data_IF_381543405160
#
_entry.id   IF_381543405160
#
_cell.length_a   1.000
_cell.length_b   1.000
_cell.length_c   1.000
_cell.angle_alpha   90.00
_cell.angle_beta   90.00
_cell.angle_gamma   90.00
#
_symmetry.space_group_name_H-M   'P 1'
#
loop_
_entity.id
_entity.type
_entity.pdbx_description
1 polymer ?
#
# COMPACT_ATOMS: atom_id res chain seq x y z
N UNK A 1 23.51 -3.35 6.42
CA UNK A 1 21.96 -2.62 6.19
C UNK A 1 20.67 -3.53 6.28
N UNK A 2 19.61 -3.19 7.28
CA UNK A 2 18.51 -4.17 7.31
C UNK A 2 17.71 -3.51 5.54
N UNK A 3 17.52 -4.65 4.62
CA UNK A 3 16.70 -3.77 3.54
C UNK A 3 15.28 -3.88 3.89
N UNK A 4 15.15 -2.65 3.58
CA UNK A 4 13.17 -2.29 3.81
C UNK A 4 12.83 -3.07 2.78
N UNK A 5 11.65 -3.91 3.47
CA UNK A 5 11.04 -4.92 2.45
C UNK A 5 10.41 -4.53 0.89
N UNK A 6 10.15 -3.80 0.69
CA UNK A 6 10.02 -3.48 -0.83
C UNK A 6 11.40 -3.56 -1.69
N UNK A 7 12.07 -3.54 -1.18
CA UNK A 7 13.18 -3.80 -1.92
C UNK A 7 13.84 -4.96 -1.98
N UNK A 8 12.55 -5.69 -1.57
CA UNK A 8 13.08 -7.82 -1.95
C UNK A 8 12.50 -7.71 -2.61
N UNK A 9 11.06 -6.57 -3.57
CA UNK A 9 10.22 -7.33 -4.51
C UNK A 9 10.49 -7.25 -5.71
N UNK A 10 10.41 -8.35 -6.74
CA UNK A 10 10.22 -7.92 -8.01
C UNK A 10 9.64 -7.16 -8.72
N UNK A 11 9.63 -6.15 -9.38
CA UNK A 11 8.68 -5.17 -9.32
C UNK A 11 8.62 -5.47 -10.89
N UNK A 12 9.34 -5.98 -11.71
CA UNK A 12 8.91 -6.82 -13.18
C UNK A 12 7.99 -8.04 -13.20
N UNK A 13 7.37 -8.10 -11.94
CA UNK A 13 6.09 -9.38 -11.83
C UNK A 13 5.38 -9.05 -10.63
N UNK A 14 5.52 -7.77 -10.30
CA UNK A 14 4.59 -6.88 -9.37
C UNK A 14 3.28 -6.59 -10.21
N UNK A 15 1.87 -6.50 -10.09
CA UNK A 15 1.03 -6.76 -10.39
C UNK A 15 -0.26 -5.79 -9.61
N UNK A 16 -1.05 -4.78 -10.25
CA UNK A 16 -2.29 -4.03 -9.57
C UNK A 16 -2.83 -4.99 -8.33
N UNK A 17 -2.69 -4.68 -7.14
CA UNK A 17 -3.50 -5.92 -6.00
C UNK A 17 -3.16 -5.21 -4.63
N UNK A 18 -3.41 -6.20 -3.94
CA UNK A 18 -3.70 -5.70 -1.94
C UNK A 18 -2.25 -7.20 -1.55
N UNK A 19 -1.19 -6.44 -1.10
CA UNK A 19 -0.08 -7.68 -0.58
C UNK A 19 0.07 -7.43 1.07
N UNK A 20 0.49 -7.87 1.85
CA UNK A 20 0.81 -7.90 2.93
C UNK A 20 2.82 -7.40 2.88
N UNK A 21 2.52 -6.18 2.89
CA UNK A 21 4.17 -5.55 2.79
C UNK A 21 5.10 -6.09 3.98
N UNK A 22 4.50 -5.83 5.06
CA UNK A 22 5.20 -6.14 6.23
C UNK A 22 4.38 -6.73 7.91
N UNK A 23 5.02 -7.48 8.26
CA UNK A 23 4.20 -7.95 9.68
C UNK A 23 5.67 -7.35 11.01
N UNK A 24 5.05 -6.15 11.86
CA UNK A 24 5.71 -5.69 12.44
C UNK A 24 5.20 -5.95 13.99
N UNK A 25 5.78 -6.69 15.05
CA UNK A 25 5.42 -7.51 16.21
C UNK A 25 5.74 -5.78 17.15
N UNK A 26 4.69 -4.94 17.84
CA UNK A 26 4.89 -3.87 18.86
C UNK A 26 3.92 -4.27 19.87
N UNK A 27 4.89 -4.52 21.06
CA UNK A 27 4.54 -4.90 22.11
C UNK A 27 4.23 -6.37 21.65
N UNK A 28 2.63 -6.72 22.65
CA UNK A 28 1.80 -8.15 22.29
C UNK A 28 1.25 -7.81 21.07
N UNK A 29 0.83 -6.89 20.15
CA UNK A 29 0.36 -6.66 19.06
C UNK A 29 1.20 -6.71 17.87
N UNK A 30 0.72 -6.86 16.99
CA UNK A 30 0.73 -7.28 15.79
C UNK A 30 0.64 -5.84 14.22
N UNK A 31 1.59 -4.82 13.93
CA UNK A 31 0.87 -4.02 12.98
C UNK A 31 1.51 -4.56 11.63
N UNK A 32 0.16 -4.48 10.94
CA UNK A 32 0.16 -5.03 9.74
C UNK A 32 -0.04 -4.21 8.64
N UNK A 33 1.26 -4.15 7.63
CA UNK A 33 1.28 -2.79 6.84
C UNK A 33 1.04 -3.83 5.45
N UNK A 34 0.17 -2.85 4.67
CA UNK A 34 -0.21 -3.56 3.00
C UNK A 34 0.30 -2.48 1.94
N UNK A 35 0.87 -3.09 1.06
CA UNK A 35 0.79 -2.39 -0.08
C UNK A 35 -0.18 -1.94 -0.96
N UNK A 36 -0.85 -1.29 -0.98
CA UNK A 36 -1.80 -1.18 -2.15
C UNK A 36 -1.69 -0.50 -3.49
N UNK A 37 -1.47 -1.65 -4.44
CA UNK A 37 -1.03 -1.45 -5.90
C UNK A 37 -1.70 -1.35 -6.27
N UNK A 38 -1.67 0.22 -7.06
CA UNK A 38 -3.03 0.95 -8.11
C UNK A 38 -2.53 0.68 -9.75
N UNK A 39 -1.19 0.69 -9.65
CA UNK A 39 -0.98 0.44 -10.84
C UNK A 39 0.31 -0.14 -11.10
N UNK A 40 0.72 -0.84 -12.44
CA UNK A 40 2.23 -1.68 -12.61
C UNK A 40 3.43 -0.80 -12.89
N UNK A 41 4.38 -1.21 -11.89
CA UNK A 41 5.78 -0.33 -12.21
C UNK A 41 5.71 -0.47 -12.94
N UNK A 42 6.05 0.74 -13.74
CA UNK A 42 6.97 0.68 -15.06
C UNK A 42 6.02 0.52 -16.32
N UNK A 43 5.03 -0.08 -16.34
CA UNK A 43 3.78 -0.45 -17.72
C UNK A 43 3.02 0.97 -17.99
N UNK A 44 2.27 1.02 -16.42
CA UNK A 44 1.19 2.01 -16.50
C UNK A 44 1.54 3.21 -16.48
N UNK A 45 0.88 4.41 -16.75
CA UNK A 45 1.17 5.45 -16.65
C UNK A 45 0.95 5.93 -15.20
N UNK A 46 1.48 6.88 -14.52
CA UNK A 46 1.15 7.37 -12.94
C UNK A 46 0.28 7.84 -12.70
N UNK A 47 -0.09 7.38 -11.53
CA UNK A 47 -1.22 8.42 -11.28
C UNK A 47 -1.06 10.22 -10.99
N UNK A 48 -1.76 10.67 -11.65
CA UNK A 48 -1.21 12.35 -11.50
C UNK A 48 -1.38 12.71 -9.89
N UNK A 49 -1.05 13.84 -9.01
CA UNK A 49 -0.70 14.17 -8.28
C UNK A 49 -2.84 14.51 -7.31
N UNK A 50 -3.25 15.12 -8.34
CA UNK A 50 -4.49 15.57 -7.98
C UNK A 50 -5.43 14.56 -7.70
N UNK A 51 -5.38 13.33 -8.80
CA UNK A 51 -6.39 11.90 -8.42
C UNK A 51 -5.73 11.01 -7.32
N UNK A 52 -4.71 10.94 -7.36
CA UNK A 52 -3.81 10.92 -5.83
C UNK A 52 -4.16 11.26 -4.47
N UNK A 53 -4.19 12.75 -4.17
CA UNK A 53 -4.22 13.49 -3.35
C UNK A 53 -6.40 13.11 -3.23
N UNK A 54 -6.95 13.18 -3.83
CA UNK A 54 -8.31 12.76 -3.65
C UNK A 54 -8.63 11.58 -3.22
N UNK A 55 -8.11 10.45 -3.81
CA UNK A 55 -8.15 9.09 -3.28
C UNK A 55 -7.51 9.36 -1.83
N UNK A 56 -6.37 9.52 -1.46
CA UNK A 56 -5.77 9.44 0.15
C UNK A 56 -6.62 10.03 0.95
N UNK A 57 -7.30 11.18 0.38
CA UNK A 57 -8.68 12.17 1.47
C UNK A 57 -9.77 11.07 1.64
N UNK A 58 -10.45 10.68 0.64
CA UNK A 58 -11.53 9.47 0.68
C UNK A 58 -11.00 8.08 1.25
N UNK A 59 -10.12 7.48 1.13
CA UNK A 59 -9.73 6.22 1.83
C UNK A 59 -9.29 6.64 3.24
N UNK A 60 -8.75 7.30 3.45
CA UNK A 60 -8.61 8.15 5.09
C UNK A 60 -10.08 8.10 5.57
N UNK A 61 -10.80 9.18 5.22
CA UNK A 61 -12.28 9.50 5.79
C UNK A 61 -12.66 8.01 6.08
N UNK A 62 -12.65 7.38 5.00
CA UNK A 62 -13.89 5.80 4.64
C UNK A 62 -13.21 4.91 5.70
N UNK A 63 -11.92 4.23 5.45
CA UNK A 63 -11.16 3.01 6.08
C UNK A 63 -11.05 3.46 7.64
N UNK A 64 -10.89 4.80 8.48
CA UNK A 64 -10.95 5.25 10.24
C UNK A 64 -12.52 4.88 10.29
N UNK A 65 -13.70 5.80 9.79
CA UNK A 65 -14.89 5.61 9.94
C UNK A 65 -15.96 4.79 9.41
N UNK A 66 -15.64 4.35 8.55
CA UNK A 66 -16.47 3.07 7.85
C UNK A 66 -17.48 1.62 9.00
N UNK A 67 -18.04 1.60 9.03
CA UNK A 67 -18.73 1.07 10.52
C UNK A 67 -18.63 -0.76 10.15
N UNK A 68 -18.74 -0.92 9.24
CA UNK A 68 -18.53 -2.26 8.89
C UNK A 68 -17.13 -2.94 8.13
N UNK A 69 -16.38 -1.83 7.62
CA UNK A 69 -15.42 -2.11 6.40
C UNK A 69 -14.12 -1.09 6.44
#
# INVERSE_FOLDING_TARGET
>A
MKKITSFTVDHFKLQPGVYVSRKDPVGTEMVTTFDIRMTSPNEEPVMNTAELHTIEHLAATFLRNHPVF
#
